data_IF_842534149660
#
_entry.id   IF_842534149660
#
_cell.length_a   1.000
_cell.length_b   1.000
_cell.length_c   1.000
_cell.angle_alpha   90.00
_cell.angle_beta   90.00
_cell.angle_gamma   90.00
#
_symmetry.space_group_name_H-M   'P 1'
#
loop_
_entity.id
_entity.type
_entity.pdbx_description
1 polymer ?
#
# COMPACT_ATOMS: atom_id res chain seq x y z
N UNK A 1 -35.37 -5.21 -7.28
CA UNK A 1 -35.15 -4.22 -9.11
C UNK A 1 -33.80 -4.07 -9.25
N UNK A 2 -33.54 -4.40 -10.75
CA UNK A 2 -31.94 -4.38 -10.84
C UNK A 2 -31.54 -2.75 -11.28
N UNK A 3 -30.43 -2.70 -10.96
CA UNK A 3 -29.86 -1.15 -10.85
C UNK A 3 -29.93 -0.68 -12.35
N UNK A 4 -30.50 0.45 -12.89
CA UNK A 4 -30.35 0.98 -13.78
C UNK A 4 -29.04 1.06 -14.97
N UNK A 5 -28.67 0.27 -16.24
CA UNK A 5 -27.27 0.65 -16.59
C UNK A 5 -26.53 2.11 -16.16
N UNK A 6 -25.63 1.44 -16.25
CA UNK A 6 -24.81 3.15 -16.34
C UNK A 6 -24.42 3.51 -17.61
N UNK A 7 -24.80 4.26 -17.78
CA UNK A 7 -24.17 5.51 -18.30
C UNK A 7 -22.97 5.85 -19.31
N UNK A 8 -23.15 5.91 -20.51
CA UNK A 8 -21.14 5.66 -20.76
C UNK A 8 -20.70 7.28 -20.33
N UNK A 9 -21.57 8.39 -20.39
CA UNK A 9 -21.04 9.73 -19.41
C UNK A 9 -20.61 9.47 -18.10
N UNK A 10 -21.24 8.66 -17.16
CA UNK A 10 -20.88 8.26 -16.35
C UNK A 10 -19.57 7.34 -16.21
N UNK A 11 -19.60 6.53 -16.89
CA UNK A 11 -18.42 5.79 -17.22
C UNK A 11 -17.42 6.35 -17.09
N UNK A 12 -17.39 7.29 -18.02
CA UNK A 12 -16.36 7.81 -18.78
C UNK A 12 -15.76 9.01 -17.96
N UNK A 13 -16.86 9.60 -16.79
CA UNK A 13 -16.47 10.57 -15.91
C UNK A 13 -15.77 9.66 -14.58
N UNK A 14 -15.72 8.47 -14.18
CA UNK A 14 -15.66 7.07 -13.05
C UNK A 14 -13.84 7.37 -13.73
N UNK A 15 -13.87 6.68 -14.99
CA UNK A 15 -12.11 6.35 -15.39
C UNK A 15 -11.71 7.41 -15.44
N UNK A 16 -12.20 8.71 -15.47
CA UNK A 16 -11.02 9.78 -15.68
C UNK A 16 -10.95 10.16 -13.92
N UNK A 17 -12.16 10.40 -13.27
CA UNK A 17 -11.75 10.50 -11.66
C UNK A 17 -12.10 9.28 -10.85
N UNK A 18 -11.24 8.87 -10.23
CA UNK A 18 -11.09 7.85 -9.46
C UNK A 18 -11.69 8.50 -7.87
N UNK A 19 -11.54 9.53 -7.46
CA UNK A 19 -12.05 10.20 -6.54
C UNK A 19 -13.84 10.03 -6.62
N UNK A 20 -14.15 10.55 -7.68
CA UNK A 20 -15.79 10.22 -8.26
C UNK A 20 -15.81 9.15 -8.12
N UNK A 21 -15.43 7.84 -8.48
CA UNK A 21 -15.59 6.31 -8.84
C UNK A 21 -15.49 6.22 -7.03
N UNK A 22 -14.93 6.62 -5.82
CA UNK A 22 -14.86 6.26 -4.74
C UNK A 22 -16.55 6.38 -4.04
N UNK A 23 -16.65 7.83 -4.42
CA UNK A 23 -17.86 8.43 -3.79
C UNK A 23 -19.48 7.60 -4.77
N UNK A 24 -19.23 7.44 -5.93
CA UNK A 24 -20.73 6.93 -6.47
C UNK A 24 -20.82 5.49 -6.56
N UNK A 25 -19.54 4.71 -6.59
CA UNK A 25 -19.50 3.67 -7.05
C UNK A 25 -19.46 2.66 -5.94
N UNK A 26 -18.71 3.45 -4.32
CA UNK A 26 -18.22 2.50 -3.11
C UNK A 26 -18.58 2.82 -2.11
N UNK A 27 -19.17 3.93 -2.65
CA UNK A 27 -20.05 4.35 -0.91
C UNK A 27 -18.64 4.63 0.06
N UNK A 28 -17.22 5.39 -0.32
CA UNK A 28 -16.22 5.76 0.38
C UNK A 28 -15.94 7.34 0.02
N UNK A 29 -16.26 8.24 1.09
CA UNK A 29 -15.59 9.63 0.16
C UNK A 29 -13.86 9.71 0.91
N UNK A 30 -13.06 9.57 0.20
CA UNK A 30 -11.65 10.21 -0.04
C UNK A 30 -11.82 11.61 0.97
N UNK A 31 -10.47 11.65 2.14
CA UNK A 31 -10.10 12.51 2.83
C UNK A 31 -9.64 13.60 1.69
N UNK A 32 -8.94 15.19 1.68
CA UNK A 32 -8.40 15.74 0.55
C UNK A 32 -7.47 15.20 0.24
N UNK A 33 -6.36 14.59 1.06
CA UNK A 33 -4.96 13.76 0.74
C UNK A 33 -5.71 12.93 -0.02
N UNK A 34 -6.63 11.72 0.21
CA UNK A 34 -6.60 10.75 -0.64
C UNK A 34 -6.87 10.97 -1.59
N UNK A 35 -8.22 12.10 -2.11
CA UNK A 35 -8.49 12.60 -3.41
C UNK A 35 -7.57 12.68 -3.99
N UNK A 36 -6.36 13.71 -3.63
CA UNK A 36 -5.29 13.82 -4.63
C UNK A 36 -4.45 12.85 -4.98
N UNK A 37 -4.35 11.96 -3.76
CA UNK A 37 -3.47 10.17 -4.03
C UNK A 37 -4.37 10.12 -5.43
N UNK A 38 -5.48 9.55 -5.37
CA UNK A 38 -6.27 9.21 -6.45
C UNK A 38 -6.40 9.82 -7.77
N UNK A 39 -6.60 10.83 -7.78
CA UNK A 39 -6.20 11.89 -8.91
C UNK A 39 -5.02 12.34 -9.80
N UNK A 40 -3.76 12.03 -8.59
CA UNK A 40 -2.49 11.95 -9.04
C UNK A 40 -1.85 11.16 -10.45
N UNK A 41 -1.33 11.73 -11.06
CA UNK A 41 -0.85 11.08 -12.54
C UNK A 41 0.84 10.86 -12.22
N UNK A 42 1.43 11.54 -10.98
CA UNK A 42 2.88 10.50 -10.91
C UNK A 42 2.64 8.90 -10.79
N UNK A 43 4.26 9.01 -11.58
CA UNK A 43 4.27 7.29 -11.38
C UNK A 43 4.79 6.72 -10.51
N UNK A 44 5.79 7.37 -9.39
CA UNK A 44 5.92 7.17 -7.94
C UNK A 44 5.01 7.94 -7.22
N UNK A 45 4.89 7.25 -6.03
CA UNK A 45 3.74 8.04 -4.97
C UNK A 45 4.85 7.46 -3.80
N UNK A 46 5.08 8.44 -2.15
CA UNK A 46 5.43 7.50 -1.39
C UNK A 46 4.77 8.07 -0.24
N UNK A 47 4.01 7.58 0.50
CA UNK A 47 3.33 8.01 1.73
C UNK A 47 3.98 7.41 3.10
N UNK A 48 4.39 8.83 3.88
CA UNK A 48 4.72 8.35 5.05
C UNK A 48 3.68 9.07 6.14
N UNK A 49 2.77 7.75 6.48
CA UNK A 49 1.30 8.17 7.21
C UNK A 49 1.22 7.33 8.56
N UNK A 50 0.61 8.16 9.46
CA UNK A 50 0.42 7.43 10.49
C UNK A 50 -0.84 6.20 10.81
N UNK A 51 -0.73 5.45 11.65
CA UNK A 51 -1.84 4.54 11.89
C UNK A 51 -3.38 5.21 11.55
N UNK A 52 -4.20 4.28 11.20
CA UNK A 52 -5.68 4.73 11.01
C UNK A 52 -6.40 5.93 10.46
N UNK A 53 -5.13 6.31 9.53
CA UNK A 53 -5.39 7.63 8.87
C UNK A 53 -5.82 6.88 7.01
N UNK A 54 -6.16 5.61 6.84
CA UNK A 54 -7.30 4.91 5.84
C UNK A 54 -6.29 5.07 4.61
N UNK A 55 -4.65 4.69 5.39
CA UNK A 55 -4.00 4.41 3.52
C UNK A 55 -4.34 2.85 3.07
N UNK A 56 -4.55 1.81 3.28
CA UNK A 56 -4.48 0.60 2.85
C UNK A 56 -5.68 0.77 2.21
N UNK A 57 -7.25 1.28 2.97
CA UNK A 57 -8.48 1.86 2.02
C UNK A 57 -8.38 2.45 0.75
N UNK A 58 -7.57 3.82 0.72
CA UNK A 58 -7.37 4.83 0.03
C UNK A 58 -6.53 3.93 -1.99
N UNK A 59 -5.71 3.45 -1.12
CA UNK A 59 -5.15 2.23 -2.23
C UNK A 59 -6.07 1.10 -2.50
N UNK A 60 -6.44 0.17 -1.78
CA UNK A 60 -7.69 -0.67 -2.26
C UNK A 60 -8.44 0.10 -3.49
N UNK A 61 -8.56 1.32 -3.13
CA UNK A 61 -9.82 1.85 -3.92
C UNK A 61 -9.19 1.89 -5.42
N UNK A 62 -7.92 2.27 -5.09
CA UNK A 62 -6.87 2.64 -6.34
C UNK A 62 -6.83 1.82 -7.42
N UNK A 63 -6.21 0.67 -6.76
CA UNK A 63 -6.37 -0.53 -7.12
C UNK A 63 -7.38 -0.94 -8.27
N UNK A 64 -8.23 -1.21 -7.52
CA UNK A 64 -9.90 -1.76 -7.79
C UNK A 64 -9.82 -1.08 -9.14
N UNK A 65 -9.91 0.26 -8.94
CA UNK A 65 -9.84 1.45 -10.41
C UNK A 65 -9.10 1.19 -11.48
N UNK A 66 -7.97 0.71 -10.87
CA UNK A 66 -6.98 0.80 -12.29
C UNK A 66 -7.62 -0.63 -12.60
N UNK A 67 -7.95 -1.31 -12.05
CA UNK A 67 -8.48 -3.13 -12.84
C UNK A 67 -9.57 -2.86 -14.03
N UNK A 68 -10.92 -1.77 -13.65
CA UNK A 68 -11.57 -1.65 -14.12
C UNK A 68 -11.60 -1.00 -14.91
N UNK A 69 -10.92 0.34 -15.04
CA UNK A 69 -10.92 0.95 -16.31
C UNK A 69 -9.43 1.14 -17.25
N UNK A 70 -8.54 0.46 -16.84
CA UNK A 70 -7.71 -0.15 -17.33
C UNK A 70 -7.83 -1.37 -18.10
N UNK A 71 -8.11 -2.52 -18.63
CA UNK A 71 -8.14 -3.60 -19.26
C UNK A 71 -7.04 -4.02 -19.72
N UNK A 72 -6.45 -5.56 -19.28
CA UNK A 72 -5.62 -6.65 -19.22
C UNK A 72 -4.62 -5.74 -18.01
N UNK A 73 -4.76 -5.03 -16.78
CA UNK A 73 -4.36 -4.54 -16.05
C UNK A 73 -3.78 -5.38 -15.16
N UNK A 74 -2.20 -5.47 -14.44
CA UNK A 74 -1.85 -6.07 -13.78
C UNK A 74 -1.46 -5.13 -12.45
N UNK A 75 -2.29 -5.41 -11.57
CA UNK A 75 -1.92 -5.26 -10.33
C UNK A 75 -1.34 -5.87 -9.18
N UNK A 76 -0.12 -5.80 -8.42
CA UNK A 76 0.51 -6.32 -7.91
C UNK A 76 0.24 -5.79 -6.42
N UNK A 77 0.55 -6.63 -5.35
CA UNK A 77 0.33 -5.92 -4.40
C UNK A 77 0.92 -6.58 -3.30
N UNK A 78 2.25 -6.07 -2.42
CA UNK A 78 3.38 -6.50 -1.53
C UNK A 78 3.22 -5.82 -0.29
N UNK A 79 3.18 -6.58 0.61
CA UNK A 79 3.80 -6.52 2.15
C UNK A 79 4.63 -7.35 2.90
N UNK A 80 5.17 -6.89 3.74
CA UNK A 80 6.71 -7.66 4.73
C UNK A 80 5.69 -9.69 5.06
N UNK A 81 4.67 -9.63 4.94
CA UNK A 81 4.02 -10.98 4.52
C UNK A 81 2.88 -11.37 4.27
N UNK A 82 2.65 -12.50 3.72
CA UNK A 82 1.40 -13.24 3.02
C UNK A 82 0.12 -12.58 3.86
N UNK A 83 0.28 -12.80 4.95
CA UNK A 83 -0.94 -12.08 6.21
C UNK A 83 -1.16 -10.76 6.06
N UNK A 84 -0.43 -9.80 5.48
CA UNK A 84 -0.75 -8.29 5.59
C UNK A 84 -1.04 -8.42 3.91
N UNK A 85 0.05 -8.29 2.97
CA UNK A 85 -0.86 -8.49 1.78
C UNK A 85 -2.12 -8.73 1.29
N UNK A 86 -2.93 -9.69 2.53
CA UNK A 86 -4.10 -10.29 2.42
C UNK A 86 -5.02 -9.33 2.86
N UNK A 87 -4.62 -8.35 3.65
CA UNK A 87 -5.37 -7.77 4.62
C UNK A 87 -6.07 -6.94 3.40
N UNK A 88 -4.93 -6.51 2.96
CA UNK A 88 -5.09 -5.01 1.81
C UNK A 88 -6.46 -5.47 0.11
N UNK A 89 -5.93 -6.81 0.19
CA UNK A 89 -6.71 -7.68 -0.62
C UNK A 89 -8.36 -7.83 -0.19
N UNK A 90 -8.44 -8.25 1.09
CA UNK A 90 -9.63 -8.44 1.68
C UNK A 90 -10.84 -6.92 1.26
N UNK A 91 -9.85 -5.53 1.66
CA UNK A 91 -10.52 -4.44 1.15
C UNK A 91 -11.02 -4.51 0.17
N UNK A 92 -10.03 -4.64 -0.90
CA UNK A 92 -10.41 -4.42 -2.54
C UNK A 92 -11.62 -5.00 -2.71
N UNK A 93 -11.44 -6.54 -2.37
CA UNK A 93 -12.50 -7.75 -2.40
C UNK A 93 -14.28 -6.86 -1.70
N UNK A 94 -13.71 -6.57 -0.49
CA UNK A 94 -15.12 -5.58 -0.27
C UNK A 94 -15.58 -4.44 -0.75
N UNK A 95 -14.55 -3.58 -1.75
CA UNK A 95 -15.11 -2.74 -2.88
C UNK A 95 -15.66 -3.56 -3.96
N UNK A 96 -15.34 -4.27 -4.31
CA UNK A 96 -15.60 -4.89 -5.65
C UNK A 96 -17.02 -5.87 -5.13
N UNK A 97 -17.34 -5.83 -4.14
CA UNK A 97 -18.88 -6.69 -4.01
C UNK A 97 -19.86 -5.51 -3.68
N UNK A 98 -19.51 -4.06 -3.54
CA UNK A 98 -20.32 -2.82 -3.58
C UNK A 98 -20.72 -2.30 -5.01
N UNK A 99 -19.87 -3.01 -5.71
CA UNK A 99 -20.65 -2.49 -7.79
C UNK A 99 -21.59 -3.34 -7.73
N UNK A 100 -22.16 -2.39 -8.65
CA UNK A 100 -23.81 -2.52 -8.92
C UNK A 100 -23.88 -1.68 -10.19
N UNK A 101 -23.57 -2.48 -11.29
CA UNK A 101 -24.25 -3.89 -11.08
C UNK A 101 -22.99 -4.96 -11.11
N UNK A 102 -23.24 -5.97 -10.27
CA UNK A 102 -21.74 -6.66 -10.38
C UNK A 102 -20.77 -6.74 -10.90
N UNK A 103 -19.50 -6.65 -10.73
CA UNK A 103 -18.59 -7.13 -12.15
C UNK A 103 -17.95 -7.85 -11.75
N UNK A 104 -18.15 -8.84 -13.48
CA UNK A 104 -18.00 -10.34 -13.75
C UNK A 104 -16.34 -10.62 -13.44
N UNK A 105 -16.26 -11.62 -12.81
CA UNK A 105 -14.89 -12.19 -12.39
C UNK A 105 -14.64 -13.95 -13.38
N UNK A 106 -13.55 -13.78 -13.59
CA UNK A 106 -13.01 -14.91 -14.52
C UNK A 106 -12.75 -16.06 -13.13
N UNK A 107 -11.80 -15.45 -12.42
CA UNK A 107 -11.21 -16.36 -11.07
C UNK A 107 -11.16 -15.19 -9.70
N UNK A 108 -11.21 -16.12 -8.81
CA UNK A 108 -11.16 -15.55 -7.27
C UNK A 108 -10.40 -16.55 -6.37
N UNK A 109 -9.14 -16.14 -5.96
CA UNK A 109 -8.85 -17.06 -4.94
C UNK A 109 -8.56 -16.25 -3.75
N UNK A 110 -7.82 -16.32 -2.45
CA UNK A 110 -7.80 -15.80 -1.13
C UNK A 110 -6.28 -14.98 -1.54
N UNK A 111 -5.56 -14.92 -2.90
CA UNK A 111 -4.46 -14.00 -2.79
C UNK A 111 -4.44 -13.51 -4.33
N UNK A 112 -5.53 -13.49 -4.97
CA UNK A 112 -5.32 -13.22 -6.52
C UNK A 112 -7.03 -13.00 -6.88
N UNK A 113 -7.33 -12.10 -8.01
CA UNK A 113 -8.55 -11.93 -8.41
C UNK A 113 -8.07 -11.74 -9.77
N UNK A 114 -8.83 -12.40 -11.11
CA UNK A 114 -9.12 -11.97 -12.45
C UNK A 114 -10.42 -11.53 -13.00
N UNK A 115 -10.32 -10.21 -13.61
CA UNK A 115 -11.80 -9.66 -14.07
C UNK A 115 -11.93 -10.45 -15.52
N UNK A 116 -13.32 -10.21 -16.31
CA UNK A 116 -13.47 -10.48 -17.16
C UNK A 116 -12.78 -9.43 -18.22
N UNK A 117 -12.08 -8.34 -17.97
CA UNK A 117 -11.46 -7.15 -18.62
C UNK A 117 -10.59 -7.91 -18.76
N UNK A 118 -9.98 -9.09 -18.23
CA UNK A 118 -8.04 -9.47 -18.72
C UNK A 118 -7.53 -8.99 -17.47
N UNK A 119 -8.06 -8.09 -16.28
CA UNK A 119 -7.32 -7.39 -15.80
C UNK A 119 -7.25 -8.65 -14.33
N UNK A 120 -6.04 -8.16 -13.78
CA UNK A 120 -5.79 -9.30 -12.49
C UNK A 120 -5.31 -8.31 -11.25
N UNK A 121 -5.29 -8.88 -10.08
CA UNK A 121 -4.62 -8.40 -9.08
C UNK A 121 -4.48 -9.56 -8.49
N UNK A 122 -2.79 -9.71 -7.79
CA UNK A 122 -1.93 -10.36 -7.31
C UNK A 122 -1.59 -9.74 -6.07
N UNK A 123 -1.21 -10.83 -4.97
CA UNK A 123 -0.76 -10.25 -3.55
C UNK A 123 0.41 -11.66 -3.04
N UNK A 124 1.72 -10.73 -3.19
CA UNK A 124 2.89 -11.15 -3.05
C UNK A 124 3.45 -11.21 -1.43
N UNK A 125 3.91 -11.64 -0.87
CA UNK A 125 4.69 -11.89 0.33
C UNK A 125 6.43 -11.03 0.02
N UNK A 126 6.55 -10.43 0.58
CA UNK A 126 7.77 -9.08 0.62
C UNK A 126 9.29 -10.05 1.19
N UNK A 127 9.08 -10.78 2.07
CA UNK A 127 10.22 -11.72 2.35
C UNK A 127 10.93 -12.69 1.51
N UNK A 128 10.77 -12.62 0.12
CA UNK A 128 10.83 -13.27 -1.06
C UNK A 128 11.11 -12.56 -1.81
N UNK A 129 12.44 -12.02 -2.72
CA UNK A 129 12.32 -11.05 -3.96
C UNK A 129 12.35 -12.26 -4.90
N UNK A 130 12.16 -13.53 -4.82
CA UNK A 130 12.32 -14.46 -6.37
C UNK A 130 10.59 -14.44 -6.72
N UNK A 131 9.79 -14.70 -5.68
CA UNK A 131 8.18 -14.97 -5.91
C UNK A 131 7.92 -13.03 -6.90
N UNK A 132 8.77 -12.39 -6.42
CA UNK A 132 7.97 -11.12 -7.34
C UNK A 132 8.49 -10.85 -9.07
N UNK A 133 9.63 -11.60 -9.49
CA UNK A 133 10.46 -11.62 -9.99
C UNK A 133 10.04 -12.53 -11.79
N UNK A 134 8.77 -12.89 -11.51
CA UNK A 134 7.96 -14.08 -12.20
C UNK A 134 6.76 -12.82 -13.03
N UNK A 135 6.88 -12.02 -12.62
CA UNK A 135 5.70 -11.09 -13.10
C UNK A 135 6.23 -9.74 -13.69
N UNK A 136 5.27 -9.11 -15.32
CA UNK A 136 6.31 -7.85 -16.07
C UNK A 136 4.98 -7.16 -16.12
N UNK A 137 5.98 -5.94 -16.97
CA UNK A 137 4.68 -4.57 -16.73
C UNK A 137 3.17 -4.41 -16.34
N UNK A 138 3.72 -4.04 -15.37
CA UNK A 138 2.55 -3.94 -14.08
C UNK A 138 1.90 -2.52 -13.86
N UNK A 139 0.63 -2.66 -14.03
CA UNK A 139 -0.10 -1.03 -14.37
C UNK A 139 -0.12 -0.53 -13.14
N UNK A 140 0.10 -1.16 -11.70
CA UNK A 140 0.29 -0.63 -10.52
C UNK A 140 0.52 -1.63 -9.43
N UNK A 141 2.03 -0.88 -8.63
CA UNK A 141 2.53 -1.65 -7.90
C UNK A 141 2.22 -1.09 -6.43
N UNK A 142 1.63 -1.80 -5.67
CA UNK A 142 1.46 -1.42 -4.33
C UNK A 142 2.65 -1.95 -3.23
N UNK A 143 3.23 -1.32 -2.28
CA UNK A 143 4.17 -2.25 -1.26
C UNK A 143 3.28 -1.38 0.14
N UNK A 144 2.81 -2.22 0.28
CA UNK A 144 1.76 -2.17 1.66
C UNK A 144 3.00 -2.03 3.31
N UNK A 145 3.31 -1.66 3.91
CA UNK A 145 4.39 -1.47 5.24
C UNK A 145 5.90 -1.46 4.61
N UNK A 146 6.09 -0.83 3.81
CA UNK A 146 7.09 -0.28 2.81
C UNK A 146 8.49 -0.06 3.72
N UNK A 147 8.46 0.46 4.86
CA UNK A 147 9.29 0.05 5.73
C UNK A 147 9.56 -0.91 6.13
N UNK A 148 9.40 -1.76 6.01
CA UNK A 148 9.45 -3.41 6.87
C UNK A 148 9.67 -4.63 5.80
N UNK A 149 9.43 -4.04 4.68
CA UNK A 149 9.86 -5.29 3.64
C UNK A 149 11.31 -5.00 3.26
N UNK A 150 12.03 -6.10 2.79
CA UNK A 150 13.19 -6.05 2.47
C UNK A 150 13.86 -4.99 1.27
N UNK A 151 14.90 -3.93 1.49
CA UNK A 151 15.41 -3.39 0.50
C UNK A 151 15.51 -4.79 -0.73
N UNK A 152 16.11 -5.67 -1.09
CA UNK A 152 16.47 -6.85 -2.39
C UNK A 152 15.15 -7.11 -3.09
N UNK A 153 13.70 -7.16 -1.71
CA UNK A 153 12.88 -7.33 -2.53
C UNK A 153 11.93 -5.36 -3.89
N UNK A 154 12.18 -4.31 -2.95
CA UNK A 154 12.37 -3.41 -3.46
C UNK A 154 12.95 -3.41 -4.81
N UNK A 155 14.35 -3.73 -4.88
CA UNK A 155 15.42 -3.62 -5.73
C UNK A 155 14.56 -4.96 -7.32
N UNK A 156 13.95 -5.63 -6.74
CA UNK A 156 13.35 -7.02 -7.42
C UNK A 156 11.93 -6.59 -8.18
N UNK A 157 11.44 -5.01 -8.02
CA UNK A 157 10.42 -4.04 -8.39
C UNK A 157 10.74 -3.37 -9.47
N UNK A 158 11.49 -2.69 -9.44
CA UNK A 158 12.01 -1.84 -10.04
C UNK A 158 12.13 -1.69 -11.58
N UNK A 159 12.80 -2.91 -11.63
CA UNK A 159 12.64 -3.80 -13.18
C UNK A 159 11.77 -3.75 -14.22
N UNK A 160 10.89 -3.96 -13.23
CA UNK A 160 9.23 -4.20 -13.71
C UNK A 160 8.72 -3.54 -14.29
N UNK A 161 8.68 -2.15 -14.01
CA UNK A 161 7.92 -1.06 -14.47
C UNK A 161 8.57 -0.17 -15.55
N UNK A 162 10.10 -0.96 -16.22
CA UNK A 162 10.65 -0.21 -17.16
C UNK A 162 10.09 -1.17 -18.56
N UNK A 163 9.15 -2.02 -18.08
CA UNK A 163 7.99 -2.73 -19.16
C UNK A 163 6.93 -2.10 -19.46
N UNK A 164 6.71 -1.13 -18.35
CA UNK A 164 4.89 0.00 -17.86
C UNK A 164 5.73 1.30 -18.33
N UNK A 165 5.42 1.70 -19.69
CA UNK A 165 5.50 3.25 -19.54
C UNK A 165 4.76 3.92 -18.49
N UNK A 166 3.21 3.66 -18.34
CA UNK A 166 2.66 4.13 -17.70
C UNK A 166 2.38 3.33 -16.34
N UNK A 167 3.31 2.49 -16.14
CA UNK A 167 3.41 1.63 -14.78
C UNK A 167 3.79 2.71 -13.24
N UNK A 168 2.73 2.26 -12.52
CA UNK A 168 2.73 3.02 -11.36
C UNK A 168 3.23 2.41 -9.86
N UNK A 169 3.88 2.87 -9.56
CA UNK A 169 4.12 2.62 -7.88
C UNK A 169 4.00 3.47 -6.74
N UNK A 170 3.39 2.70 -5.60
CA UNK A 170 3.01 3.31 -4.64
C UNK A 170 3.23 2.62 -3.14
N UNK A 171 4.51 3.06 -2.71
CA UNK A 171 4.69 2.88 -1.57
C UNK A 171 3.98 3.62 -0.58
N UNK A 172 3.77 2.50 0.58
CA UNK A 172 2.87 3.29 1.90
C UNK A 172 3.46 2.32 3.18
N UNK A 173 3.71 3.01 4.28
CA UNK A 173 3.84 2.83 5.59
C UNK A 173 3.64 3.74 6.96
N UNK A 174 3.81 2.82 8.35
CA UNK A 174 4.34 3.90 8.72
C UNK A 174 5.67 4.30 9.22
N UNK A 175 6.50 5.25 9.60
CA UNK A 175 8.04 4.82 9.69
C UNK A 175 8.19 3.90 10.82
N UNK A 176 9.64 3.64 10.44
CA UNK A 176 10.12 2.58 11.39
C UNK A 176 11.54 3.27 12.18
N UNK A 177 12.88 2.63 11.32
CA UNK A 177 13.96 3.18 11.76
C UNK A 177 14.83 4.26 10.39
N UNK A 178 15.69 5.23 10.83
CA UNK A 178 16.03 5.23 9.69
C UNK A 178 17.10 4.78 8.46
N UNK A 179 16.76 3.70 8.12
CA UNK A 179 17.26 2.97 7.41
C UNK A 179 16.00 2.13 6.67
N UNK A 180 16.55 1.66 5.18
CA UNK A 180 16.06 0.81 4.32
C UNK A 180 15.51 1.82 3.22
N UNK A 181 15.38 1.20 1.93
CA UNK A 181 14.98 2.15 0.66
C UNK A 181 13.44 3.13 0.95
N UNK A 182 12.51 2.63 1.94
CA UNK A 182 11.88 3.67 2.19
C UNK A 182 12.30 4.93 2.71
N UNK A 183 12.94 4.95 3.93
CA UNK A 183 13.66 5.99 4.49
C UNK A 183 14.40 6.74 3.20
N UNK A 184 15.31 6.19 2.89
CA UNK A 184 16.08 6.65 1.42
C UNK A 184 15.47 7.39 0.73
N UNK A 185 14.35 6.86 0.15
CA UNK A 185 13.29 7.58 -0.58
C UNK A 185 12.97 8.73 -0.53
N UNK A 186 12.09 8.27 1.01
CA UNK A 186 11.68 9.78 1.27
C UNK A 186 12.30 10.95 1.99
N UNK A 187 13.41 10.62 2.14
CA UNK A 187 13.99 12.00 2.27
C UNK A 187 15.54 12.54 1.58
N UNK A 188 15.79 11.68 0.30
CA UNK A 188 16.63 11.12 -0.96
C UNK A 188 16.44 12.33 -2.08
N UNK A 189 15.65 12.41 -1.98
CA UNK A 189 14.70 13.52 -3.65
C UNK A 189 14.09 12.81 -4.36
N UNK A 190 14.46 12.69 -5.73
CA UNK A 190 13.92 12.68 -6.85
C UNK A 190 12.23 12.60 -7.10
N UNK A 191 11.82 11.92 -7.91
CA UNK A 191 10.47 12.33 -8.70
C UNK A 191 9.36 11.92 -7.68
N UNK A 192 9.40 11.50 -6.72
CA UNK A 192 8.62 10.96 -6.00
C UNK A 192 7.52 11.93 -5.50
N UNK A 193 6.14 11.72 -5.48
CA UNK A 193 4.63 12.50 -4.91
C UNK A 193 5.15 12.28 -3.82
N UNK A 194 5.03 13.15 -2.62
CA UNK A 194 5.14 12.30 -1.37
C UNK A 194 3.67 13.04 -0.34
N UNK A 195 3.44 11.93 0.42
CA UNK A 195 2.10 12.50 1.13
C UNK A 195 2.69 12.04 2.62
N UNK A 196 2.53 13.05 3.25
CA UNK A 196 2.19 12.89 5.21
C UNK A 196 1.05 13.32 5.33
N UNK A 197 0.86 12.40 6.32
CA UNK A 197 -0.51 12.28 7.16
C UNK A 197 -0.37 11.92 8.28
N UNK A 198 0.27 12.00 9.62
CA UNK A 198 -0.28 12.13 10.89
C UNK A 198 -1.46 11.79 11.64
N UNK A 199 -1.63 10.94 12.16
CA UNK A 199 -2.95 10.42 12.47
C UNK A 199 -3.57 11.52 13.53
N UNK A 200 -2.69 12.66 13.85
CA UNK A 200 -3.96 13.89 14.46
C UNK A 200 -4.81 14.69 14.10
N UNK A 201 -4.31 14.62 11.86
CA UNK A 201 -5.19 14.85 11.19
C UNK A 201 -5.94 14.29 10.84
N UNK A 202 -6.25 12.95 11.48
CA UNK A 202 -8.04 12.14 11.39
C UNK A 202 -8.81 12.75 12.14
N UNK A 203 -10.08 13.11 11.58
CA UNK A 203 -10.91 13.39 12.19
C UNK A 203 -11.64 12.36 13.02
N UNK A 204 -11.70 11.26 12.30
CA UNK A 204 -11.84 9.52 12.91
C UNK A 204 -11.23 9.38 14.18
N UNK A 205 -10.06 10.26 14.54
CA UNK A 205 -9.24 9.23 15.62
C UNK A 205 -9.52 9.96 16.85
N UNK A 206 -9.83 9.86 17.80
CA UNK A 206 -9.80 10.55 19.07
C UNK A 206 -9.00 11.58 19.38
N UNK A 207 -8.90 12.67 20.18
CA UNK A 207 -7.61 13.29 20.53
C UNK A 207 -7.16 12.62 21.23
N UNK A 208 -8.21 12.73 22.95
CA UNK A 208 -8.14 11.93 23.81
C UNK A 208 -7.09 10.48 23.91
N UNK A 209 -7.26 9.48 22.74
CA UNK A 209 -7.05 8.37 23.36
C UNK A 209 -5.80 8.81 22.47
N UNK A 210 -5.05 9.27 21.41
CA UNK A 210 -4.16 9.89 21.43
C UNK A 210 -3.29 10.44 22.19
N UNK A 211 -3.29 11.37 23.08
CA UNK A 211 -2.74 11.48 24.51
C UNK A 211 -2.45 10.85 25.16
N UNK A 212 -3.34 9.89 25.48
CA UNK A 212 -3.35 8.89 25.93
C UNK A 212 -1.81 7.98 25.90
N UNK A 213 -2.05 7.50 24.12
CA UNK A 213 -0.99 6.64 23.90
C UNK A 213 0.33 7.60 23.82
N UNK A 214 0.64 9.17 23.36
CA UNK A 214 1.38 9.43 23.94
C UNK A 214 1.96 9.86 25.01
N UNK A 215 1.23 9.63 25.96
CA UNK A 215 2.26 9.56 27.75
C UNK A 215 2.49 8.17 27.90
N UNK A 216 2.24 7.57 27.83
CA UNK A 216 2.03 5.53 27.84
C UNK A 216 3.40 5.47 26.86
N UNK A 217 3.77 5.62 25.42
CA UNK A 217 4.81 5.54 24.93
C UNK A 217 5.65 6.50 23.85
N UNK A 218 6.13 7.75 23.93
CA UNK A 218 6.14 8.96 23.49
C UNK A 218 7.32 8.23 22.04
N UNK A 219 8.14 7.57 22.38
CA UNK A 219 8.95 7.18 20.99
C UNK A 219 8.51 6.51 19.93
N UNK A 220 7.50 5.52 20.42
CA UNK A 220 6.64 4.87 19.81
C UNK A 220 4.95 5.28 18.75
N UNK A 221 4.51 6.19 19.97
CA UNK A 221 3.56 7.51 19.46
C UNK A 221 4.20 8.33 18.49
N UNK A 222 5.77 8.47 18.46
CA UNK A 222 6.13 9.76 17.37
C UNK A 222 6.44 8.46 16.22
N UNK A 223 6.62 7.80 15.98
CA UNK A 223 6.90 6.37 14.76
C UNK A 223 5.53 6.18 14.70
N UNK A 224 4.50 5.73 15.02
CA UNK A 224 3.00 5.33 14.52
C UNK A 224 2.24 6.12 14.44
N UNK A 225 1.95 7.22 14.80
CA UNK A 225 0.99 8.51 14.62
C UNK A 225 1.63 9.64 14.19
N UNK A 226 2.88 10.17 14.74
CA UNK A 226 3.66 11.42 14.11
C UNK A 226 4.40 11.34 12.65
N UNK A 227 4.30 10.44 12.06
CA UNK A 227 5.01 9.94 10.81
C UNK A 227 6.66 10.46 10.95
N UNK A 228 6.74 10.43 11.97
CA UNK A 228 8.37 10.73 12.51
C UNK A 228 9.39 9.40 12.64
N UNK A 229 10.27 9.31 11.74
CA UNK A 229 11.54 7.76 11.76
C UNK A 229 11.91 7.98 13.16
N UNK A 230 12.49 6.78 13.64
CA UNK A 230 12.87 6.45 14.84
C UNK A 230 14.93 6.53 15.00
N UNK A 231 15.53 6.88 15.18
CA UNK A 231 17.10 6.40 15.27
C UNK A 231 17.69 5.53 15.38
N UNK A 232 18.30 4.77 14.66
CA UNK A 232 18.88 3.31 14.73
C UNK A 232 19.22 2.81 16.11
N UNK A 233 19.85 3.63 16.85
CA UNK A 233 20.29 3.73 18.28
C UNK A 233 18.76 3.69 19.30
N UNK A 234 17.79 3.92 18.75
CA UNK A 234 16.66 3.39 19.80
C UNK A 234 16.25 2.11 19.45
N UNK A 235 16.59 1.44 18.75
CA UNK A 235 16.27 0.02 19.09
C UNK A 235 17.23 -0.83 20.33
N UNK A 236 16.18 -1.48 20.91
CA UNK A 236 15.98 -2.30 22.21
C UNK A 236 17.52 -3.08 21.57
N UNK A 237 17.78 -3.69 20.45
CA UNK A 237 18.52 -4.53 19.77
C UNK A 237 19.50 -3.74 18.22
N UNK A 238 20.69 -3.60 18.75
CA UNK A 238 21.58 -3.09 17.67
C UNK A 238 21.84 -4.31 17.17
N UNK A 239 22.23 -4.02 15.91
CA UNK A 239 22.79 -5.25 14.99
C UNK A 239 23.79 -6.17 15.71
N UNK A 240 24.81 -5.16 16.01
CA UNK A 240 25.62 -6.12 16.78
C UNK A 240 25.03 -7.13 18.45
N UNK A 241 24.03 -6.50 18.83
CA UNK A 241 23.43 -7.62 19.54
C UNK A 241 22.79 -8.99 18.64
N UNK A 242 21.93 -8.82 17.89
CA UNK A 242 21.92 -9.39 16.75
C UNK A 242 22.89 -10.63 16.51
N UNK A 243 23.86 -10.15 15.77
CA UNK A 243 25.25 -11.10 15.38
C UNK A 243 25.64 -11.63 16.19
N UNK A 244 26.07 -11.07 17.72
CA UNK A 244 26.57 -11.96 19.00
C UNK A 244 25.77 -13.16 19.06
N UNK A 245 24.01 -12.92 18.91
CA UNK A 245 23.00 -14.33 19.09
C UNK A 245 23.16 -15.16 18.07
N UNK A 246 23.89 -14.78 16.98
CA UNK A 246 24.06 -15.90 15.96
C UNK A 246 25.50 -16.50 16.06
N UNK A 247 26.47 -15.56 16.78
CA UNK A 247 27.77 -16.69 16.85
C UNK A 247 27.64 -17.49 18.33
N UNK A 248 26.68 -17.46 19.49
CA UNK A 248 26.66 -18.40 20.55
C UNK A 248 26.30 -19.24 20.07
N UNK A 249 25.35 -19.58 19.37
CA UNK A 249 24.87 -20.86 18.43
C UNK A 249 25.85 -22.14 18.00
N UNK A 250 27.06 -21.86 18.09
CA UNK A 250 28.19 -23.28 17.48
C UNK A 250 28.56 -23.21 18.61
N UNK A 251 28.67 -23.73 19.66
CA UNK A 251 29.73 -24.48 20.70
C UNK A 251 28.57 -25.85 20.53
N UNK A 252 29.96 -26.64 20.48
CA UNK A 252 29.68 -28.12 20.05
C UNK A 252 29.24 -28.68 21.43
N UNK A 253 28.19 -29.41 21.75
CA UNK A 253 28.01 -30.32 23.34
C UNK A 253 28.87 -31.52 22.79
N UNK A 254 29.73 -31.48 23.73
CA UNK A 254 30.92 -32.78 23.82
C UNK A 254 29.78 -33.74 24.55
#
# INVERSE_FOLDING_TARGET
MPSPPIDLTTLVAHGLDPALFCVDRLGFEPDPWQARLLRSKASQCILNCGRQVGKSTVVAALALHTCLYKPGALVIVIAPSQRQSRELFIKLIGFLQCLEPPEPREEETKLSLALSNGSRVVTLPGDNPRTVRGYSAPALIVEDEAAFVADETFDALIPMLAAAPDGRIVLMSTPHIAAGHFYQLWHGGGDWERYEHPTADCPRVSREWLDKRRRDDPLRFSREYECQFGNPEDSLFTVEMIDRRHNLVSVPLL
#
